data_IF_381458699820
#
_entry.id   IF_381458699820
#
_cell.length_a   1.000
_cell.length_b   1.000
_cell.length_c   1.000
_cell.angle_alpha   90.00
_cell.angle_beta   90.00
_cell.angle_gamma   90.00
#
_symmetry.space_group_name_H-M   'P 1'
#
loop_
_entity.id
_entity.type
_entity.pdbx_description
1 polymer ?
#
# COMPACT_ATOMS: atom_id res chain seq x y z
N UNK A 1 21.34 5.39 -4.66
CA UNK A 1 20.69 4.94 -3.12
C UNK A 1 20.09 5.35 -2.56
N UNK A 2 18.73 5.40 -2.22
CA UNK A 2 17.84 6.52 -1.68
C UNK A 2 17.89 5.86 -0.62
N UNK A 3 17.21 6.29 0.26
CA UNK A 3 17.19 6.59 1.92
C UNK A 3 15.12 6.50 2.18
N UNK A 4 15.12 5.52 3.04
CA UNK A 4 13.39 5.39 2.78
C UNK A 4 13.02 5.30 4.41
N UNK A 5 12.00 5.80 4.78
CA UNK A 5 11.05 5.61 6.09
C UNK A 5 10.32 5.20 5.49
N UNK A 6 9.80 3.95 6.39
CA UNK A 6 8.21 3.30 6.52
C UNK A 6 7.79 3.70 6.62
N UNK A 7 6.18 4.48 6.52
CA UNK A 7 5.03 4.61 7.46
C UNK A 7 4.03 3.47 7.89
N UNK A 8 4.32 2.95 9.06
CA UNK A 8 2.93 2.33 9.65
C UNK A 8 2.81 2.18 10.78
N UNK A 9 1.80 2.70 11.07
CA UNK A 9 1.01 2.07 11.60
C UNK A 9 -0.74 2.96 11.78
N UNK A 10 -2.22 2.82 10.84
CA UNK A 10 -2.94 3.18 11.55
C UNK A 10 -4.04 2.01 12.28
N UNK A 11 -4.67 1.81 13.35
CA UNK A 11 -5.74 0.61 13.52
C UNK A 11 -6.95 0.89 12.90
N UNK A 12 -7.91 0.62 11.42
CA UNK A 12 -8.60 1.23 11.62
C UNK A 12 -10.09 1.28 12.13
N UNK A 13 -10.64 2.46 12.55
CA UNK A 13 -11.41 2.53 13.12
C UNK A 13 -13.38 3.39 12.96
N UNK A 14 -14.26 3.10 12.71
CA UNK A 14 -15.08 3.62 12.29
C UNK A 14 -16.28 4.66 12.83
N UNK A 15 -16.22 5.95 13.15
CA UNK A 15 -17.78 6.33 13.09
C UNK A 15 -17.90 8.27 13.03
N UNK A 16 -18.17 8.75 12.15
CA UNK A 16 -19.00 10.03 11.67
C UNK A 16 -18.41 10.96 12.24
N UNK A 17 -18.72 12.69 11.04
CA UNK A 17 -18.04 13.93 11.06
C UNK A 17 -18.51 14.93 11.85
N UNK A 18 -17.85 16.38 11.85
CA UNK A 18 -18.01 17.90 11.25
C UNK A 18 -17.17 18.51 11.18
N UNK A 19 -17.29 19.70 10.32
CA UNK A 19 -16.15 20.44 9.66
C UNK A 19 -15.52 21.84 9.97
N UNK A 20 -14.50 21.96 9.61
CA UNK A 20 -14.31 23.80 9.44
C UNK A 20 -12.43 24.14 10.12
N UNK A 21 -11.90 25.26 9.98
CA UNK A 21 -11.08 25.50 7.72
C UNK A 21 -10.17 26.66 8.42
N UNK A 22 -9.48 27.07 7.91
CA UNK A 22 -8.61 27.82 7.05
C UNK A 22 -7.09 28.51 7.91
N UNK A 23 -6.41 29.13 6.56
CA UNK A 23 -5.16 29.92 6.97
C UNK A 23 -3.57 29.72 7.21
N UNK A 24 -2.58 29.97 7.12
CA UNK A 24 -2.17 30.54 5.21
C UNK A 24 -0.54 30.85 5.56
N UNK A 25 0.13 30.93 4.46
CA UNK A 25 1.51 31.07 4.27
C UNK A 25 2.56 32.00 4.76
N UNK A 26 3.61 31.64 4.84
CA UNK A 26 5.19 32.36 4.35
C UNK A 26 6.69 31.93 4.19
N UNK A 27 7.19 32.28 3.37
CA UNK A 27 8.66 31.86 2.31
C UNK A 27 9.72 32.00 2.71
N UNK A 28 10.63 31.03 2.64
CA UNK A 28 12.11 31.34 2.61
C UNK A 28 12.36 30.14 1.81
N UNK A 29 13.52 30.55 0.59
CA UNK A 29 14.02 29.69 -0.43
C UNK A 29 14.67 29.28 -0.26
N UNK A 30 14.83 27.84 0.73
CA UNK A 30 16.02 26.91 0.27
C UNK A 30 15.15 26.31 -0.82
N UNK A 31 16.13 25.32 -1.98
CA UNK A 31 15.17 24.67 -2.67
C UNK A 31 14.49 23.63 -2.41
N UNK A 32 12.83 23.93 -2.23
CA UNK A 32 11.49 23.23 -1.37
C UNK A 32 11.78 21.98 -2.31
N UNK A 33 12.08 21.24 -1.16
CA UNK A 33 11.79 19.58 -1.23
C UNK A 33 10.52 19.71 -1.59
N UNK A 34 9.62 19.02 -2.60
CA UNK A 34 8.52 18.43 -3.02
C UNK A 34 7.74 17.87 -2.27
N UNK A 35 6.35 18.72 -1.88
CA UNK A 35 5.52 18.07 -0.71
C UNK A 35 4.80 16.91 -1.80
N UNK A 36 4.57 15.76 -0.89
CA UNK A 36 4.05 14.02 -1.38
C UNK A 36 3.33 14.26 0.18
N UNK A 37 1.70 14.44 -0.69
CA UNK A 37 0.75 13.86 0.47
C UNK A 37 0.19 12.87 -0.13
N UNK A 38 -0.14 12.32 1.03
CA UNK A 38 -0.36 11.01 1.16
C UNK A 38 -2.24 10.98 2.48
N UNK A 39 -3.01 9.86 1.74
CA UNK A 39 -4.29 9.32 2.43
C UNK A 39 -5.16 8.05 2.04
N UNK A 40 -5.61 7.75 3.01
CA UNK A 40 -6.20 6.29 2.75
C UNK A 40 -7.87 6.27 2.45
N UNK A 41 -7.81 7.76 1.52
CA UNK A 41 -9.40 7.79 1.47
C UNK A 41 -10.17 6.73 0.43
N UNK A 42 -9.05 5.92 -0.08
CA UNK A 42 -9.28 4.51 -0.90
C UNK A 42 -9.94 3.54 0.08
N UNK A 43 -10.23 3.35 1.44
CA UNK A 43 -10.87 2.72 2.54
C UNK A 43 -12.08 3.38 2.87
N UNK A 44 -12.51 4.99 2.38
CA UNK A 44 -13.84 5.28 2.70
C UNK A 44 -14.89 4.50 1.50
N UNK A 45 -16.05 4.58 2.08
CA UNK A 45 -16.94 4.11 1.04
C UNK A 45 -17.99 5.23 0.47
N UNK A 46 -17.73 6.59 0.78
CA UNK A 46 -18.19 8.11 0.42
C UNK A 46 -16.71 8.38 0.04
N UNK A 47 -16.33 8.42 -1.74
CA UNK A 47 -15.58 9.44 -2.05
C UNK A 47 -15.69 11.12 -1.81
N UNK A 48 -15.08 11.35 -1.08
CA UNK A 48 -14.90 12.61 -1.13
C UNK A 48 -15.13 13.14 -2.70
N UNK A 49 -15.53 14.54 -3.17
CA UNK A 49 -15.61 15.06 -4.54
C UNK A 49 -14.21 15.98 -4.47
N UNK A 50 -12.90 15.02 -4.58
CA UNK A 50 -11.83 15.76 -4.33
C UNK A 50 -11.45 16.53 -6.03
N UNK A 51 -11.19 18.06 -5.94
CA UNK A 51 -10.28 18.41 -6.77
C UNK A 51 -9.05 18.21 -7.13
N UNK A 52 -8.68 17.37 -7.04
CA UNK A 52 -7.54 16.90 -6.91
C UNK A 52 -6.73 15.85 -8.15
N UNK A 53 -5.62 15.55 -8.48
CA UNK A 53 -5.28 14.86 -9.59
C UNK A 53 -5.79 13.05 -9.36
N UNK A 54 -6.86 12.73 -10.38
CA UNK A 54 -7.79 11.24 -10.10
C UNK A 54 -6.25 10.53 -10.36
N UNK A 55 -6.18 9.95 -8.87
CA UNK A 55 -5.42 8.39 -8.81
C UNK A 55 -5.94 7.41 -9.89
N UNK A 56 -4.72 6.62 -10.76
CA UNK A 56 -5.26 5.37 -11.24
C UNK A 56 -4.67 4.28 -10.14
N UNK A 57 -5.71 2.95 -10.14
CA UNK A 57 -5.62 2.42 -9.07
C UNK A 57 -5.25 0.70 -9.41
N UNK A 58 -4.02 0.05 -9.14
CA UNK A 58 -4.00 -1.38 -9.58
C UNK A 58 -4.34 -1.90 -8.09
N UNK A 59 -4.79 -3.62 -8.05
CA UNK A 59 -4.74 -4.16 -7.15
C UNK A 59 -3.82 -5.67 -7.32
N UNK A 60 -3.25 -5.89 -6.15
CA UNK A 60 -2.32 -6.83 -6.45
C UNK A 60 -3.29 -8.06 -5.16
N UNK A 61 -3.40 -9.65 -5.20
CA UNK A 61 -3.94 -10.16 -3.92
C UNK A 61 -2.75 -11.14 -4.31
N UNK A 62 -1.88 -11.19 -2.91
CA UNK A 62 -0.95 -11.89 -3.00
C UNK A 62 -1.65 -13.56 -2.12
N UNK A 63 -0.59 -14.11 -1.70
CA UNK A 63 -1.12 -15.46 -1.10
C UNK A 63 -1.09 -15.44 0.69
N UNK A 64 -1.71 -14.25 1.20
CA UNK A 64 -2.17 -14.55 2.61
C UNK A 64 -3.33 -14.17 2.88
N UNK A 65 -4.22 -14.19 3.65
CA UNK A 65 -5.39 -13.68 4.55
C UNK A 65 -6.14 -12.46 3.72
N UNK A 66 -7.05 -12.68 2.86
CA UNK A 66 -7.65 -11.30 2.56
C UNK A 66 -7.88 -10.12 3.43
N UNK A 67 -7.74 -9.10 3.00
CA UNK A 67 -8.24 -8.08 4.31
C UNK A 67 -9.91 -7.96 3.97
N UNK A 68 -10.61 -7.67 5.27
CA UNK A 68 -12.05 -7.61 5.05
C UNK A 68 -12.81 -6.47 4.05
N UNK A 69 -11.95 -5.30 3.91
CA UNK A 69 -12.28 -4.09 2.65
C UNK A 69 -11.58 -4.76 2.03
N UNK A 70 -11.14 -5.91 1.05
CA UNK A 70 -11.18 -6.45 0.27
C UNK A 70 -11.66 -6.33 -1.56
N UNK A 71 -13.31 -6.22 -1.23
CA UNK A 71 -14.17 -5.86 -2.00
C UNK A 71 -14.35 -4.08 -2.46
N UNK A 72 -13.61 -3.74 -1.51
CA UNK A 72 -13.80 -1.83 -1.82
C UNK A 72 -12.36 -1.96 -2.70
N UNK A 73 -11.19 -2.64 -2.28
CA UNK A 73 -10.11 -2.08 -2.87
C UNK A 73 -10.57 -2.56 -4.84
N UNK A 74 -11.33 -3.65 -4.68
CA UNK A 74 -11.39 -4.09 -5.87
C UNK A 74 -12.41 -3.25 -6.86
N UNK A 75 -13.32 -2.21 -6.09
CA UNK A 75 -14.40 -1.71 -7.07
C UNK A 75 -13.45 -0.41 -7.20
N UNK A 76 -12.01 -0.15 -6.87
CA UNK A 76 -11.03 1.08 -7.66
C UNK A 76 -10.10 0.61 -8.45
N UNK A 77 -10.01 -0.50 -8.72
CA UNK A 77 -9.02 -0.92 -9.38
C UNK A 77 -10.28 -2.54 -10.30
N UNK A 78 -10.96 -1.95 -10.90
CA UNK A 78 -11.86 -2.90 -11.87
C UNK A 78 -11.40 -3.64 -12.88
N UNK A 79 -10.53 -2.99 -13.10
CA UNK A 79 -9.77 -4.00 -14.67
C UNK A 79 -8.41 -3.87 -14.66
N UNK A 80 -7.70 -3.79 -13.01
CA UNK A 80 -6.44 -3.71 -13.24
C UNK A 80 -6.17 -4.81 -11.50
N UNK A 81 -6.71 -6.43 -11.64
CA UNK A 81 -6.43 -6.78 -10.44
C UNK A 81 -5.55 -7.72 -11.00
N UNK A 82 -4.57 -8.04 -9.96
CA UNK A 82 -3.71 -8.88 -10.39
C UNK A 82 -3.49 -10.13 -9.58
N UNK A 83 -3.66 -11.57 -9.62
CA UNK A 83 -3.16 -12.63 -8.41
C UNK A 83 -1.90 -12.69 -8.43
N UNK A 84 -1.24 -12.89 -7.69
CA UNK A 84 0.38 -13.32 -6.94
C UNK A 84 0.20 -14.89 -7.00
N UNK A 85 0.64 -15.54 -7.89
CA UNK A 85 0.51 -17.09 -8.00
C UNK A 85 -0.89 -17.44 -6.59
N UNK A 86 0.01 -17.84 -5.70
CA UNK A 86 -1.43 -18.28 -4.58
C UNK A 86 -2.58 -17.60 -4.09
N UNK A 87 -2.09 -16.09 -4.70
CA UNK A 87 -3.30 -15.47 -4.16
C UNK A 87 -4.55 -15.48 -4.53
N UNK A 88 -4.52 -16.56 -6.02
CA UNK A 88 -5.47 -16.80 -6.58
C UNK A 88 -6.56 -17.82 -5.64
N UNK A 89 -5.85 -18.24 -5.06
CA UNK A 89 -6.54 -19.65 -4.31
C UNK A 89 -6.92 -18.39 -3.36
N UNK A 90 -7.01 -17.68 -2.40
CA UNK A 90 -7.15 -16.79 -1.58
C UNK A 90 -8.68 -16.13 -2.15
N UNK A 91 -8.22 -15.35 -3.14
CA UNK A 91 -9.26 -14.96 -4.02
C UNK A 91 -10.64 -15.84 -4.22
N UNK A 92 -10.43 -17.20 -4.60
CA UNK A 92 -11.36 -18.18 -4.66
C UNK A 92 -12.28 -19.10 -3.42
N UNK A 93 -11.01 -18.80 -2.43
CA UNK A 93 -11.52 -19.70 -1.14
C UNK A 93 -12.56 -18.66 -0.30
N UNK A 94 -11.59 -17.37 -0.18
CA UNK A 94 -12.21 -16.33 0.78
C UNK A 94 -12.55 -14.98 0.36
N UNK A 95 -13.00 -14.74 -0.87
CA UNK A 95 -13.80 -13.41 -1.18
C UNK A 95 -15.14 -13.96 -0.88
N UNK A 96 -15.92 -15.36 -1.49
CA UNK A 96 -16.99 -15.41 -1.14
C UNK A 96 -17.65 -15.38 0.11
N UNK A 97 -16.67 -15.75 1.74
CA UNK A 97 -17.32 -15.76 2.65
C UNK A 97 -17.55 -14.40 3.12
N UNK A 98 -16.53 -13.09 2.54
CA UNK A 98 -17.24 -11.37 2.78
C UNK A 98 -19.03 -11.49 2.15
N UNK A 99 -19.46 -12.35 1.42
CA UNK A 99 -20.69 -12.04 0.68
C UNK A 99 -21.23 -13.33 1.40
N UNK A 100 -21.89 -13.31 2.28
CA UNK A 100 -22.48 -14.98 2.68
C UNK A 100 -23.63 -15.16 2.18
N UNK A 101 -24.84 -13.88 1.73
CA UNK A 101 -25.91 -13.77 1.41
C UNK A 101 -25.95 -14.13 -0.25
N UNK A 102 -24.73 -14.00 -1.20
CA UNK A 102 -24.06 -14.09 -2.71
C UNK A 102 -24.11 -15.54 -2.50
N UNK A 103 -24.03 -16.44 -3.69
CA UNK A 103 -23.77 -17.65 -4.46
C UNK A 103 -22.20 -17.76 -4.32
N UNK A 104 -21.43 -18.73 -4.02
CA UNK A 104 -19.73 -18.32 -3.89
C UNK A 104 -19.55 -18.63 -5.31
N UNK A 105 -20.22 -19.27 -6.43
CA UNK A 105 -20.32 -18.78 -8.24
C UNK A 105 -20.26 -17.59 -8.49
N UNK A 106 -21.41 -17.09 -8.23
CA UNK A 106 -21.32 -15.46 -8.49
C UNK A 106 -20.59 -14.50 -8.07
N UNK A 107 -19.86 -14.85 -6.88
CA UNK A 107 -18.93 -13.71 -6.30
C UNK A 107 -17.49 -14.50 -7.00
N UNK A 108 -17.31 -15.37 -7.12
CA UNK A 108 -16.21 -16.11 -8.20
C UNK A 108 -15.89 -15.39 -9.54
N UNK A 109 -17.14 -15.17 -9.71
CA UNK A 109 -17.44 -14.96 -11.45
C UNK A 109 -17.09 -13.13 -11.38
N UNK A 110 -17.85 -12.52 -10.00
CA UNK A 110 -17.64 -10.68 -10.24
C UNK A 110 -16.39 -10.18 -9.97
N UNK A 111 -15.95 -11.26 -9.21
CA UNK A 111 -14.57 -11.15 -8.35
C UNK A 111 -13.34 -11.91 -9.19
N UNK A 112 -13.50 -11.87 -11.03
CA UNK A 112 -12.28 -12.35 -11.80
C UNK A 112 -11.42 -11.50 -11.73
N UNK A 113 -9.74 -12.18 -11.54
CA UNK A 113 -8.60 -11.14 -11.61
C UNK A 113 -8.38 -11.23 -13.41
N UNK A 114 -7.63 -10.19 -13.52
CA UNK A 114 -6.83 -10.25 -14.82
C UNK A 114 -6.30 -10.74 -15.30
N UNK A 115 -5.27 -11.09 -14.44
CA UNK A 115 -4.24 -12.04 -14.60
C UNK A 115 -3.79 -12.91 -13.44
N UNK A 116 -3.63 -13.58 -13.46
CA UNK A 116 -2.68 -14.70 -12.18
C UNK A 116 -1.41 -14.20 -12.98
N UNK A 117 -0.49 -14.22 -12.02
CA UNK A 117 1.40 -14.13 -12.38
C UNK A 117 1.96 -14.70 -11.27
N UNK A 118 2.83 -15.24 -11.80
CA UNK A 118 4.22 -16.08 -10.78
C UNK A 118 4.59 -17.30 -11.17
N UNK A 119 5.07 -17.96 -10.74
CA UNK A 119 5.61 -19.50 -11.14
C UNK A 119 4.94 -20.66 -10.97
N UNK A 120 3.61 -20.00 -10.00
CA UNK A 120 2.31 -21.08 -10.32
C UNK A 120 2.93 -22.38 -9.37
N UNK A 121 3.91 -22.49 -8.40
CA UNK A 121 4.09 -23.18 -7.44
C UNK A 121 3.24 -23.60 -5.82
N UNK A 122 2.67 -22.54 -6.23
CA UNK A 122 1.14 -22.00 -4.84
C UNK A 122 -0.14 -22.45 -5.54
N UNK A 123 -0.29 -22.20 -6.39
CA UNK A 123 -1.72 -22.01 -7.23
C UNK A 123 -2.31 -23.54 -6.79
N UNK A 124 -3.52 -23.70 -6.71
CA UNK A 124 -3.77 -25.35 -7.24
C UNK A 124 -4.56 -25.40 -8.69
N UNK A 125 -3.91 -26.64 -9.02
CA UNK A 125 -4.36 -26.81 -10.40
C UNK A 125 -6.21 -26.57 -10.59
N UNK A 126 -6.92 -26.65 -9.91
CA UNK A 126 -8.79 -26.91 -9.79
C UNK A 126 -9.08 -24.91 -9.60
N UNK A 127 -8.14 -24.49 -9.17
CA UNK A 127 -8.14 -22.69 -9.13
C UNK A 127 -7.38 -21.88 -10.38
N UNK A 128 -6.50 -22.59 -10.49
CA UNK A 128 -5.91 -22.18 -11.98
C UNK A 128 -6.72 -22.31 -13.26
N UNK A 129 -7.38 -23.19 -13.23
CA UNK A 129 -8.13 -23.92 -14.44
C UNK A 129 -9.63 -23.34 -14.30
N UNK A 130 -10.10 -22.84 -13.15
CA UNK A 130 -11.48 -21.97 -13.27
C UNK A 130 -11.29 -20.88 -13.64
N UNK A 131 -10.21 -20.14 -13.31
CA UNK A 131 -9.67 -18.64 -13.85
C UNK A 131 -9.49 -18.60 -15.04
N UNK A 132 -8.36 -19.60 -15.92
CA UNK A 132 -8.47 -19.53 -17.24
C UNK A 132 -9.85 -20.10 -17.97
N UNK A 133 -10.50 -20.72 -17.43
CA UNK A 133 -11.58 -20.65 -18.22
C UNK A 133 -12.60 -19.78 -18.39
N UNK A 134 -12.86 -18.94 -17.40
CA UNK A 134 -12.99 -17.84 -17.00
C UNK A 134 -12.65 -16.59 -17.73
N UNK A 135 -11.63 -17.07 -19.11
CA UNK A 135 -10.33 -16.06 -19.37
C UNK A 135 -9.62 -15.17 -18.52
N UNK A 136 -9.70 -15.38 -17.76
CA UNK A 136 -7.88 -14.55 -17.04
C UNK A 136 -6.80 -15.05 -17.51
N UNK A 137 -5.94 -13.91 -17.89
CA UNK A 137 -4.62 -14.04 -18.54
C UNK A 137 -3.70 -14.65 -17.35
N UNK A 138 -3.16 -16.11 -18.11
CA UNK A 138 -2.39 -16.27 -16.85
C UNK A 138 -0.61 -16.23 -17.57
N UNK A 139 -0.23 -16.12 -16.49
CA UNK A 139 1.82 -15.45 -16.78
C UNK A 139 2.39 -16.54 -15.91
N UNK A 140 3.12 -17.22 -16.98
CA UNK A 140 3.98 -18.26 -15.69
C UNK A 140 5.14 -17.76 -15.80
N UNK A 141 5.66 -17.38 -14.80
CA UNK A 141 6.99 -16.81 -14.49
C UNK A 141 8.28 -17.76 -14.11
N UNK A 142 8.01 -19.13 -13.84
CA UNK A 142 8.90 -20.29 -13.66
C UNK A 142 10.42 -19.91 -13.51
N UNK A 143 10.53 -19.37 -14.94
CA UNK A 143 11.99 -19.42 -14.81
C UNK A 143 12.35 -17.95 -14.30
N UNK A 144 12.02 -17.32 -13.88
CA UNK A 144 12.94 -16.31 -12.70
C UNK A 144 12.74 -16.06 -11.15
N UNK A 145 13.51 -17.32 -10.64
CA UNK A 145 13.90 -17.45 -9.41
C UNK A 145 14.46 -16.25 -8.65
N UNK A 146 14.97 -15.25 -9.24
CA UNK A 146 15.36 -13.96 -8.43
C UNK A 146 14.58 -12.98 -8.09
N UNK A 147 13.44 -12.91 -8.19
CA UNK A 147 12.42 -12.26 -8.07
C UNK A 147 11.02 -12.86 -7.58
N UNK A 148 10.97 -12.42 -6.50
CA UNK A 148 9.47 -12.55 -5.82
C UNK A 148 7.93 -12.34 -6.56
N UNK A 149 6.82 -12.99 -6.61
CA UNK A 149 5.70 -12.63 -7.63
C UNK A 149 5.40 -11.45 -7.14
N UNK A 150 5.32 -10.50 -5.91
CA UNK A 150 5.24 -9.09 -5.66
C UNK A 150 5.16 -8.49 -6.84
N UNK A 151 6.92 -8.51 -6.75
CA UNK A 151 8.06 -8.13 -7.32
C UNK A 151 7.31 -8.07 -9.57
N UNK A 152 6.78 -9.77 -9.70
CA UNK A 152 6.86 -9.83 -11.23
C UNK A 152 5.23 -8.92 -11.29
N UNK A 153 4.40 -9.18 -10.23
CA UNK A 153 3.19 -8.50 -10.50
C UNK A 153 3.25 -6.54 -10.72
N UNK A 154 4.30 -6.02 -9.56
CA UNK A 154 4.43 -5.02 -9.80
C UNK A 154 5.37 -3.91 -11.43
N UNK A 155 6.83 -4.97 -11.32
CA UNK A 155 7.28 -4.73 -12.57
C UNK A 155 6.24 -4.90 -13.89
N UNK A 156 4.83 -6.13 -14.13
CA UNK A 156 4.01 -6.14 -14.84
C UNK A 156 3.36 -4.17 -15.28
N UNK A 157 2.65 -4.15 -14.07
CA UNK A 157 1.62 -3.02 -13.79
C UNK A 157 2.64 -1.81 -14.61
N UNK A 158 3.75 -1.72 -14.22
CA UNK A 158 4.56 -0.79 -14.72
C UNK A 158 5.04 -0.71 -15.62
N UNK A 159 5.22 -1.60 -16.52
CA UNK A 159 5.67 -2.04 -17.72
C UNK A 159 4.54 -1.53 -18.62
N UNK A 160 3.07 -1.93 -18.04
CA UNK A 160 1.77 -1.94 -18.66
C UNK A 160 1.10 -0.27 -18.61
N UNK A 161 1.52 0.21 -17.51
CA UNK A 161 1.19 1.61 -17.82
C UNK A 161 1.99 2.87 -18.42
N UNK A 162 1.26 3.82 -18.91
CA UNK A 162 1.75 5.00 -20.08
C UNK A 162 2.89 5.83 -18.66
N UNK A 163 3.81 6.01 -19.57
CA UNK A 163 4.90 7.18 -18.71
C UNK A 163 4.12 8.39 -18.21
N UNK A 164 3.22 8.90 -18.77
CA UNK A 164 2.27 10.05 -18.76
C UNK A 164 1.64 9.60 -17.28
N UNK A 165 0.89 8.64 -17.04
CA UNK A 165 -0.23 7.99 -16.17
C UNK A 165 0.52 7.66 -14.83
N UNK A 166 2.10 7.24 -14.73
CA UNK A 166 3.03 6.56 -13.78
C UNK A 166 3.02 7.18 -12.35
N UNK A 167 2.85 8.91 -12.61
CA UNK A 167 2.80 9.66 -11.41
C UNK A 167 1.25 9.51 -10.73
N UNK A 168 0.67 9.17 -11.03
CA UNK A 168 -0.94 9.13 -10.58
C UNK A 168 -1.38 7.12 -10.42
N UNK A 169 -0.54 6.67 -10.67
CA UNK A 169 -0.54 5.20 -10.25
C UNK A 169 -0.18 4.93 -8.58
N UNK A 170 -1.32 4.44 -8.64
CA UNK A 170 -1.01 3.59 -7.17
C UNK A 170 -1.44 2.42 -7.03
N UNK A 171 -0.59 1.13 -6.38
CA UNK A 171 -0.56 -0.51 -6.49
C UNK A 171 -1.25 -0.52 -4.78
N UNK A 172 -2.06 -0.98 -4.66
CA UNK A 172 -2.43 -1.43 -3.27
C UNK A 172 -2.15 -2.87 -3.01
N UNK A 173 -1.59 -3.28 -2.54
CA UNK A 173 -1.65 -4.71 -2.44
C UNK A 173 -1.75 -5.42 -1.19
N UNK A 174 -2.86 -6.79 -1.36
CA UNK A 174 -3.70 -7.27 -0.54
C UNK A 174 -3.40 -8.56 0.04
N UNK A 175 -3.47 -8.64 1.44
CA UNK A 175 -2.68 -10.13 1.71
C UNK A 175 -1.13 -9.91 2.10
N UNK A 176 -0.39 -8.72 2.13
CA UNK A 176 1.13 -8.83 2.42
C UNK A 176 1.79 -8.84 3.56
N UNK A 177 0.76 -8.86 4.97
CA UNK A 177 1.27 -9.02 5.86
C UNK A 177 0.64 -10.34 6.43
N UNK A 178 1.11 -10.95 7.87
CA UNK A 178 0.31 -12.30 8.58
C UNK A 178 1.30 -13.59 8.62
N UNK A 179 2.90 -13.57 7.91
CA UNK A 179 2.69 -15.03 7.39
C UNK A 179 4.31 -15.46 7.38
N UNK A 180 4.82 -15.71 6.89
CA UNK A 180 6.82 -15.71 6.57
C UNK A 180 7.02 -14.86 6.60
N UNK A 181 7.73 -14.49 7.64
CA UNK A 181 8.71 -12.97 7.94
C UNK A 181 9.85 -12.82 6.91
N UNK A 182 10.11 -14.52 5.73
CA UNK A 182 11.40 -13.56 4.94
C UNK A 182 10.20 -12.98 3.46
N UNK A 183 9.14 -13.50 3.42
CA UNK A 183 8.17 -13.02 2.58
C UNK A 183 7.44 -11.68 2.65
N UNK A 184 7.35 -11.26 3.94
CA UNK A 184 7.34 -9.94 4.14
C UNK A 184 8.14 -9.20 4.23
N UNK A 185 9.27 -9.72 4.45
CA UNK A 185 10.91 -8.95 4.17
C UNK A 185 10.85 -8.92 3.14
N UNK A 186 10.94 -9.41 2.13
CA UNK A 186 10.67 -9.27 0.29
C UNK A 186 9.31 -8.84 -0.06
N UNK A 187 8.26 -8.49 1.19
CA UNK A 187 7.66 -7.24 0.05
C UNK A 187 7.98 -6.08 0.54
N UNK A 188 8.34 -5.71 1.85
CA UNK A 188 9.40 -4.37 2.02
C UNK A 188 10.53 -3.91 0.90
N UNK A 189 11.11 -4.89 0.23
CA UNK A 189 12.12 -4.86 -0.34
C UNK A 189 11.69 -4.56 -1.41
N UNK A 190 9.96 -4.88 -2.26
CA UNK A 190 9.72 -4.77 -3.44
C UNK A 190 9.42 -2.75 -3.46
N UNK A 191 9.49 -2.62 -2.23
CA UNK A 191 8.50 -0.76 -2.28
C UNK A 191 10.03 -0.76 -2.09
N UNK A 192 11.30 -0.64 -1.38
CA UNK A 192 12.42 -0.41 -1.42
C UNK A 192 13.22 -0.15 -3.54
N UNK A 193 12.62 -1.28 -4.38
CA UNK A 193 12.93 -1.14 -5.71
C UNK A 193 12.24 -0.57 -6.52
N UNK A 194 11.02 -0.17 -5.83
CA UNK A 194 9.88 0.18 -6.78
C UNK A 194 9.73 1.54 -6.09
N UNK A 195 10.62 2.25 -5.44
CA UNK A 195 10.69 3.76 -4.34
C UNK A 195 9.98 4.92 -5.19
N UNK A 196 9.84 4.80 -6.63
CA UNK A 196 9.15 6.15 -7.35
C UNK A 196 7.60 5.96 -7.56
N UNK A 197 7.14 4.65 -7.46
CA UNK A 197 6.13 3.94 -7.58
C UNK A 197 5.29 4.04 -6.31
N UNK A 198 4.12 4.70 -6.32
CA UNK A 198 3.06 4.20 -4.82
C UNK A 198 2.76 3.27 -4.75
N UNK A 199 3.32 2.05 -3.98
CA UNK A 199 2.96 1.13 -3.42
C UNK A 199 1.87 1.13 -1.62
N UNK A 200 0.92 0.87 -1.73
CA UNK A 200 0.16 0.15 -0.39
C UNK A 200 0.06 -1.11 0.06
N UNK A 201 0.75 -2.08 0.94
CA UNK A 201 0.74 -3.30 1.53
C UNK A 201 -0.57 -2.89 2.54
N UNK A 202 -1.18 -3.90 2.36
CA UNK A 202 -2.75 -3.96 3.20
C UNK A 202 -2.37 -5.00 3.56
N UNK A 203 -2.64 -5.20 4.91
CA UNK A 203 -3.47 -6.46 6.31
C UNK A 203 -5.14 -5.62 6.60
N UNK A 204 -5.68 -6.80 7.52
CA UNK A 204 -6.82 -6.11 8.40
C UNK A 204 -6.09 -5.45 9.24
N UNK A 205 -5.31 -5.28 9.63
CA UNK A 205 -4.31 -4.72 10.68
C UNK A 205 -3.57 -3.43 10.91
N UNK A 206 -2.95 -3.45 9.30
CA UNK A 206 -1.98 -2.78 9.20
C UNK A 206 -1.88 -2.61 7.33
N UNK A 207 -1.49 -1.01 7.38
CA UNK A 207 -1.05 -0.34 5.86
C UNK A 207 0.48 0.51 6.33
N UNK A 208 1.19 -0.56 5.03
CA UNK A 208 2.36 0.21 4.73
C UNK A 208 2.65 0.54 3.33
N UNK A 209 3.41 2.02 3.68
CA UNK A 209 4.02 2.76 2.69
C UNK A 209 5.46 3.50 2.44
N UNK A 210 5.85 3.51 1.80
CA UNK A 210 7.00 3.97 1.28
C UNK A 210 7.39 5.40 1.43
N UNK A 211 7.87 5.85 2.96
CA UNK A 211 7.98 7.77 2.63
C UNK A 211 9.37 7.96 1.82
N UNK A 212 9.93 8.32 1.03
CA UNK A 212 11.53 8.55 -0.01
C UNK A 212 11.81 9.99 0.42
N UNK A 213 12.83 9.69 1.03
CA UNK A 213 13.81 11.10 1.55
C UNK A 213 13.72 12.13 0.63
N UNK A 214 13.59 12.04 -0.72
CA UNK A 214 13.68 13.20 -1.58
C UNK A 214 12.05 14.25 -1.33
N UNK A 215 11.33 14.10 -1.21
CA UNK A 215 10.29 14.91 -0.56
C UNK A 215 9.91 15.21 1.10
N UNK A 216 9.08 15.83 1.56
CA UNK A 216 8.41 16.00 2.50
C UNK A 216 7.17 15.63 2.47
N UNK A 217 6.27 14.92 3.49
CA UNK A 217 5.83 14.26 3.22
C UNK A 217 4.20 15.12 4.29
N UNK A 218 3.53 14.91 3.47
CA UNK A 218 1.66 15.31 5.04
C UNK A 218 1.15 13.81 4.56
N UNK A 219 0.76 13.54 5.83
CA UNK A 219 -0.39 12.17 5.74
C UNK A 219 -1.65 12.59 6.35
N UNK A 220 -2.61 12.75 5.78
CA UNK A 220 -4.16 12.99 5.65
C UNK A 220 -4.98 11.78 6.64
N UNK A 221 -4.76 11.82 8.11
CA UNK A 221 -5.11 10.73 8.59
C UNK A 221 -6.71 10.39 8.71
N UNK A 222 -7.36 9.63 8.07
CA UNK A 222 -8.88 9.06 7.84
C UNK A 222 -8.91 8.01 9.17
N UNK A 223 -9.33 9.32 10.35
CA UNK A 223 -9.47 7.95 11.73
C UNK A 223 -10.70 7.65 11.90
N UNK A 224 -11.42 7.30 10.99
CA UNK A 224 -12.42 6.76 10.76
C UNK A 224 -12.54 5.12 9.96
N UNK A 225 -11.22 5.26 9.82
CA UNK A 225 -10.20 3.89 8.82
C UNK A 225 -9.72 4.02 9.39
N UNK A 226 -8.78 4.72 10.12
CA UNK A 226 -7.51 4.57 10.45
C UNK A 226 -7.48 5.07 12.44
N UNK A 227 -6.78 4.19 13.15
CA UNK A 227 -6.63 3.95 14.66
C UNK A 227 -5.08 3.93 15.17
N UNK A 228 -5.23 4.91 16.02
CA UNK A 228 -4.26 6.07 16.69
C UNK A 228 -2.81 5.26 16.74
N UNK A 229 -2.18 3.98 16.56
CA UNK A 229 -0.77 3.84 16.69
C UNK A 229 -0.32 3.77 15.40
N UNK A 230 0.58 4.76 15.49
CA UNK A 230 1.45 4.74 14.00
C UNK A 230 3.14 4.24 14.59
N UNK A 231 3.81 4.17 13.62
CA UNK A 231 5.01 4.09 13.74
C UNK A 231 6.14 4.41 12.20
N UNK A 232 7.32 4.92 12.56
CA UNK A 232 8.31 5.31 11.39
C UNK A 232 9.76 3.83 11.73
N UNK A 233 9.91 3.63 10.23
CA UNK A 233 11.00 2.78 10.52
C UNK A 233 12.32 2.84 9.16
N UNK A 234 13.53 3.16 9.28
CA UNK A 234 14.36 3.87 8.45
C UNK A 234 14.64 2.38 7.93
N UNK A 235 14.63 1.82 6.47
CA UNK A 235 15.15 0.57 6.17
C UNK A 235 15.57 0.76 5.32
N UNK A 236 16.71 0.10 4.48
CA UNK A 236 17.82 0.05 4.03
C UNK A 236 19.17 1.08 4.36
N UNK A 237 19.32 1.73 4.95
CA UNK A 237 19.80 3.00 5.40
C UNK A 237 19.40 3.76 6.84
N UNK A 238 20.00 4.25 7.84
CA UNK A 238 19.46 5.13 9.00
C UNK A 238 18.90 6.57 8.18
N UNK A 239 17.85 7.04 8.94
CA UNK A 239 17.83 8.18 8.61
C UNK A 239 18.38 9.20 9.88
N UNK A 240 19.45 10.21 9.06
CA UNK A 240 20.12 10.80 10.13
C UNK A 240 19.54 11.89 11.06
N UNK A 241 18.41 12.65 10.24
CA UNK A 241 18.03 13.78 11.27
C UNK A 241 16.34 13.52 10.57
N UNK A 242 15.71 13.31 11.45
CA UNK A 242 14.05 13.01 10.94
C UNK A 242 13.31 14.45 12.14
N UNK A 243 12.41 15.00 11.41
CA UNK A 243 11.47 16.07 12.47
C UNK A 243 9.93 15.62 11.56
N UNK A 244 9.13 15.43 13.00
CA UNK A 244 7.24 15.13 12.51
C UNK A 244 6.88 16.41 13.38
N UNK A 245 5.63 16.43 12.92
CA UNK A 245 4.57 17.25 13.59
C UNK A 245 2.97 16.27 13.80
N UNK A 246 2.19 16.19 15.00
CA UNK A 246 1.36 15.60 14.89
C UNK A 246 0.83 14.21 15.58
N UNK A 247 2.45 14.02 15.54
CA UNK A 247 2.42 12.80 16.74
C UNK A 247 2.31 12.80 18.40
N UNK A 248 2.24 11.98 19.14
CA UNK A 248 2.33 11.85 20.33
C UNK A 248 3.29 11.99 20.74
N UNK A 249 4.53 11.43 20.21
CA UNK A 249 6.19 11.70 20.67
C UNK A 249 6.74 11.72 18.68
N UNK A 250 6.68 13.40 18.78
CA UNK A 250 6.89 14.11 17.48
C UNK A 250 8.52 14.00 17.70
N UNK A 251 9.55 13.85 16.35
CA UNK A 251 10.98 13.80 16.42
C UNK A 251 11.18 15.15 16.07
N UNK A 252 12.36 15.88 16.47
CA UNK A 252 13.05 16.53 16.01
C UNK A 252 14.35 16.52 16.07
N UNK A 253 14.50 16.74 15.02
CA UNK A 253 16.42 16.77 14.38
C UNK A 253 16.89 15.08 14.68
N UNK A 254 15.78 14.14 15.11
CA UNK A 254 16.20 12.99 15.31
C UNK A 254 16.59 11.94 14.25
N UNK A 255 18.31 11.19 14.87
CA UNK A 255 18.34 9.80 13.78
C UNK A 255 17.62 8.63 14.26
N UNK A 256 17.60 7.80 13.06
CA UNK A 256 16.85 6.69 13.48
C UNK A 256 17.39 5.49 13.18
N UNK A 257 17.73 4.37 13.14
CA UNK A 257 18.35 3.47 12.88
C UNK A 257 18.18 2.12 13.15
N UNK A 258 17.98 1.16 12.74
CA UNK A 258 18.20 -0.76 13.03
C UNK A 258 19.42 -0.68 13.85
N UNK A 259 19.45 -0.90 15.41
CA UNK A 259 20.26 -1.27 16.47
C UNK A 259 20.22 -0.03 17.05
N UNK A 260 19.44 1.26 16.52
CA UNK A 260 19.23 2.08 17.45
C UNK A 260 17.66 2.78 18.40
N UNK A 261 17.37 4.07 17.68
CA UNK A 261 16.06 4.30 17.87
C UNK A 261 15.24 3.72 16.58
N UNK A 262 13.44 3.17 16.55
CA UNK A 262 13.19 2.74 15.74
C UNK A 262 11.38 3.54 16.55
N UNK A 263 11.31 4.86 15.64
CA UNK A 263 9.30 4.73 16.29
C UNK A 263 8.51 3.89 16.16
N UNK A 264 8.42 3.31 17.17
CA UNK A 264 7.39 1.78 17.61
C UNK A 264 6.37 2.12 18.30
N UNK A 265 5.15 2.11 18.08
CA UNK A 265 4.23 2.14 18.86
C UNK A 265 3.75 3.31 19.30
N UNK A 266 4.36 4.60 18.25
CA UNK A 266 3.83 6.00 18.31
C UNK A 266 2.22 5.85 18.23
N UNK A 267 1.62 7.35 18.38
CA UNK A 267 0.55 7.84 18.51
C UNK A 267 -0.18 8.61 17.64
N UNK A 268 -0.76 8.80 16.82
CA UNK A 268 -1.14 9.87 15.68
C UNK A 268 -1.95 11.01 16.95
N UNK A 269 -2.01 12.32 16.89
CA UNK A 269 -3.00 13.14 17.44
C UNK A 269 -3.72 14.22 16.89
N UNK A 270 -3.04 14.58 15.81
CA UNK A 270 -3.16 15.31 14.49
C UNK A 270 -4.29 14.68 12.96
N UNK A 271 -5.11 15.62 12.64
CA UNK A 271 -6.19 14.79 11.86
C UNK A 271 -4.78 14.85 10.01
N UNK A 272 -3.47 15.97 10.10
CA UNK A 272 -2.25 16.10 9.38
C UNK A 272 -0.83 15.98 10.07
N UNK A 273 -0.29 14.74 10.12
CA UNK A 273 1.09 14.39 10.15
C UNK A 273 1.99 15.02 8.98
N UNK A 274 3.35 15.86 9.51
CA UNK A 274 4.32 16.55 8.54
C UNK A 274 5.58 15.25 8.78
N UNK A 275 5.75 15.07 8.10
CA UNK A 275 7.75 14.27 8.16
C UNK A 275 8.22 14.60 7.33
N UNK A 276 9.80 15.70 7.79
CA UNK A 276 10.34 15.71 6.79
C UNK A 276 11.86 15.22 7.37
N UNK A 277 13.07 14.58 6.53
CA UNK A 277 14.11 14.51 6.97
C UNK A 277 15.22 15.23 6.05
N UNK A 278 16.10 15.53 6.95
CA UNK A 278 17.17 16.55 6.61
C UNK A 278 18.75 15.64 5.64
N UNK A 279 19.09 16.21 4.59
CA UNK A 279 19.98 15.33 3.52
C UNK A 279 21.53 15.98 4.37
N UNK A 280 21.28 16.86 5.18
CA UNK A 280 22.83 17.66 5.98
C UNK A 280 23.43 16.09 6.76
N UNK A 281 24.25 15.49 5.88
CA UNK A 281 25.47 15.53 5.96
C UNK A 281 26.48 14.16 5.11
#
# INVERSE_FOLDING_TARGET
MRIITLVTIVQLNIRSFSLSLFFSLSTRFTLAMDVMTHSSNFLLPSRPTDNGPSLSYALVVLNQPLPRFTPLLWELAPQRCICADGGANRLYDELPRLFPRDKPSDVRNRYKPDVIKGDMDSIRTEVLDFYRNLGTKILDESQDQDTTDLHKCVALICADTPTVDKSNLCILVAGALGGRFDHEAGNINVLCRFSTVRIILLSDDCLIQLLPRTHRHEIQIQSSVEGPHCGLIPIGMPSRSTTTTGLQWDLNDTEMRFGGLLSTSNIVKEEKITKLQNNEN
#
